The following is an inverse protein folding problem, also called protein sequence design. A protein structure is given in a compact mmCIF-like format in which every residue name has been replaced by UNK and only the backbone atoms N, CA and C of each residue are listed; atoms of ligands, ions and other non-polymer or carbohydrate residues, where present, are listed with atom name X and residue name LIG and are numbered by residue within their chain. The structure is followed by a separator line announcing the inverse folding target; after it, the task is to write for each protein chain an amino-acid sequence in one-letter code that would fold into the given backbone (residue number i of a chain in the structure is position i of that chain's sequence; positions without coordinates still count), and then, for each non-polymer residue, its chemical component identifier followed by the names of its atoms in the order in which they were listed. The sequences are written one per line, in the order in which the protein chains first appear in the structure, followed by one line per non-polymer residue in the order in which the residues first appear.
data_IF_401181628489
#
_entry.id   IF_401181628489
#
_cell.length_a   1.000
_cell.length_b   1.000
_cell.length_c   1.000
_cell.angle_alpha   90.00
_cell.angle_beta   90.00
_cell.angle_gamma   90.00
#
_symmetry.space_group_name_H-M   'P 1'
#
loop_
_entity.id
_entity.type
_entity.pdbx_description
1 polymer ?
#
# COMPACT_ATOMS: atom_id res chain seq x y z
N UNK A 1 62.52 39.69 43.75
CA UNK A 1 62.69 38.81 42.87
C UNK A 1 61.91 39.19 41.16
N UNK A 2 62.90 39.89 40.45
CA UNK A 2 63.84 39.56 39.21
C UNK A 2 62.23 39.01 38.10
N UNK A 3 61.78 39.06 37.24
CA UNK A 3 62.43 39.90 35.83
C UNK A 3 61.64 39.61 34.94
N UNK A 4 61.05 40.64 33.73
CA UNK A 4 60.18 41.09 32.62
C UNK A 4 60.88 40.24 31.32
N UNK A 5 59.72 39.65 30.29
CA UNK A 5 60.15 39.77 29.05
C UNK A 5 58.59 38.95 28.29
N UNK A 6 57.75 39.45 27.40
CA UNK A 6 58.33 40.18 26.39
C UNK A 6 58.66 38.62 24.96
N UNK A 7 57.78 39.18 24.30
CA UNK A 7 57.83 38.51 22.66
C UNK A 7 57.72 36.97 22.05
N UNK A 8 57.06 36.24 21.25
CA UNK A 8 57.32 36.28 19.86
C UNK A 8 56.55 35.35 19.22
N UNK A 9 56.32 35.87 17.81
CA UNK A 9 55.48 35.28 16.87
C UNK A 9 56.39 33.89 16.40
N UNK A 10 56.20 32.86 15.88
CA UNK A 10 56.97 31.64 15.65
C UNK A 10 55.77 31.55 14.22
N UNK A 11 56.43 31.66 12.76
CA UNK A 11 55.91 30.97 11.32
C UNK A 11 56.53 29.73 11.73
N UNK A 12 55.93 28.90 11.25
CA UNK A 12 56.21 27.37 10.34
C UNK A 12 55.64 27.30 9.43
N UNK A 13 56.72 27.17 8.60
CA UNK A 13 56.64 26.61 7.11
C UNK A 13 56.29 25.30 7.75
N UNK A 14 55.71 24.23 6.58
CA UNK A 14 55.67 22.96 6.85
C UNK A 14 55.56 22.82 5.25
N UNK A 15 56.44 21.74 4.71
CA UNK A 15 57.06 21.16 3.46
C UNK A 15 56.06 20.32 2.74
N UNK A 16 55.51 20.76 1.56
CA UNK A 16 54.29 20.31 0.42
C UNK A 16 54.91 19.15 0.18
N UNK A 17 55.07 17.77 0.61
CA UNK A 17 54.83 16.39 0.02
C UNK A 17 53.48 16.21 -0.96
N UNK A 18 53.79 15.80 -1.88
CA UNK A 18 53.18 15.98 -3.07
C UNK A 18 53.01 13.80 -3.14
N UNK A 19 52.17 13.53 -2.93
CA UNK A 19 51.71 12.18 -2.98
C UNK A 19 50.77 12.03 -4.34
N UNK A 20 51.16 11.91 -5.38
CA UNK A 20 49.98 10.92 -6.57
C UNK A 20 49.08 10.43 -6.48
N UNK A 21 47.88 10.69 -5.85
CA UNK A 21 46.41 9.51 -5.76
C UNK A 21 46.63 9.10 -7.44
N UNK A 22 46.72 8.30 -7.91
CA UNK A 22 45.99 7.69 -9.03
C UNK A 22 44.58 7.46 -8.83
N UNK A 23 43.84 8.25 -9.67
CA UNK A 23 42.52 8.02 -9.39
C UNK A 23 42.01 6.75 -10.25
N UNK A 24 41.46 5.90 -9.66
CA UNK A 24 40.66 4.77 -10.52
C UNK A 24 39.53 5.42 -12.07
N UNK A 25 40.29 5.13 -13.27
CA UNK A 25 39.28 5.61 -14.34
C UNK A 25 37.44 4.95 -13.93
N UNK A 26 36.96 6.00 -14.45
CA UNK A 26 35.41 6.21 -14.60
C UNK A 26 34.80 5.00 -15.17
N UNK A 27 35.57 4.35 -15.85
CA UNK A 27 35.02 2.92 -16.81
C UNK A 27 34.55 1.71 -16.10
N UNK A 28 34.70 1.92 -14.60
CA UNK A 28 34.20 0.64 -13.93
C UNK A 28 32.93 1.04 -13.08
N UNK A 29 32.24 2.13 -13.55
CA UNK A 29 30.75 2.05 -13.14
C UNK A 29 29.67 2.27 -14.14
N UNK A 30 29.84 0.52 -14.31
CA UNK A 30 29.18 0.10 -15.34
C UNK A 30 28.64 -1.49 -15.79
N UNK A 31 28.60 -2.23 -13.71
CA UNK A 31 27.84 -2.83 -13.73
C UNK A 31 27.27 -3.34 -12.42
N UNK A 32 26.26 -2.15 -12.05
CA UNK A 32 25.39 -2.63 -11.01
C UNK A 32 24.14 -2.18 -11.18
N UNK A 33 23.37 -3.01 -11.84
CA UNK A 33 21.69 -2.83 -12.13
C UNK A 33 21.64 -3.32 -10.79
N UNK A 34 21.03 -1.75 -9.78
CA UNK A 34 20.47 -2.43 -8.59
C UNK A 34 19.53 -2.30 -8.58
N UNK A 35 18.76 -4.21 -8.55
CA UNK A 35 17.62 -4.47 -7.98
C UNK A 35 17.29 -3.74 -6.80
N UNK A 36 16.83 -2.83 -6.66
CA UNK A 36 16.53 -2.15 -5.31
C UNK A 36 14.93 -3.09 -5.13
N UNK A 37 15.39 -3.93 -4.21
CA UNK A 37 14.83 -4.70 -3.29
C UNK A 37 13.83 -3.88 -2.19
N UNK A 38 12.37 -3.67 -2.91
CA UNK A 38 11.50 -2.75 -2.51
C UNK A 38 12.09 -3.57 -0.77
N UNK A 39 11.54 -2.54 0.27
CA UNK A 39 11.48 -2.32 1.41
C UNK A 39 10.19 -2.89 2.15
N UNK A 40 10.32 -4.16 2.54
CA UNK A 40 9.36 -4.84 2.97
C UNK A 40 8.69 -4.12 4.20
N UNK A 41 7.79 -4.29 3.96
CA UNK A 41 6.99 -3.63 5.21
C UNK A 41 7.01 -4.71 6.72
N UNK A 42 7.46 -4.43 7.46
CA UNK A 42 7.81 -5.62 8.65
C UNK A 42 6.44 -5.62 9.34
N UNK A 43 5.62 -4.27 9.39
CA UNK A 43 3.96 -4.27 10.24
C UNK A 43 2.86 -4.91 9.01
N UNK A 44 3.43 -5.19 7.75
CA UNK A 44 2.56 -5.61 7.05
C UNK A 44 1.89 -7.13 7.29
N UNK A 45 0.91 -7.49 7.76
CA UNK A 45 0.13 -8.39 8.57
C UNK A 45 -1.33 -8.80 7.70
N UNK A 46 -1.75 -8.17 6.72
CA UNK A 46 -3.22 -8.52 5.84
C UNK A 46 -2.80 -8.53 4.44
N UNK A 47 -3.56 -9.75 4.11
CA UNK A 47 -3.58 -9.69 2.24
C UNK A 47 -4.79 -9.94 1.90
N UNK A 48 -5.00 -9.18 0.60
CA UNK A 48 -6.06 -9.21 0.15
C UNK A 48 -6.94 -9.83 -0.79
N UNK A 49 -7.89 -10.03 -1.55
CA UNK A 49 -8.34 -11.04 -2.76
C UNK A 49 -10.06 -10.07 -3.17
N UNK A 50 -9.89 -10.33 -4.37
CA UNK A 50 -11.39 -10.29 -4.92
C UNK A 50 -11.60 -11.37 -5.27
N UNK A 51 -13.15 -11.89 -4.89
CA UNK A 51 -13.86 -13.09 -5.06
C UNK A 51 -14.78 -12.58 -5.73
N UNK A 52 -15.37 -13.67 -6.71
CA UNK A 52 -16.93 -13.83 -7.12
C UNK A 52 -17.47 -15.09 -5.75
N UNK A 53 -18.76 -14.59 -5.73
CA UNK A 53 -19.60 -15.47 -5.00
C UNK A 53 -20.18 -16.54 -5.75
N UNK A 54 -20.81 -17.86 -5.25
CA UNK A 54 -21.24 -18.64 -6.01
C UNK A 54 -22.19 -18.43 -6.93
N UNK A 55 -22.88 -17.31 -7.11
CA UNK A 55 -23.90 -16.54 -7.83
C UNK A 55 -23.07 -16.16 -9.30
N UNK A 56 -22.38 -16.04 -9.29
CA UNK A 56 -21.51 -15.24 -10.24
C UNK A 56 -21.45 -14.27 -10.30
N UNK A 57 -22.03 -13.65 -9.76
CA UNK A 57 -22.55 -11.41 -9.73
C UNK A 57 -21.95 -10.79 -8.43
N UNK A 58 -22.12 -11.59 -7.34
CA UNK A 58 -21.87 -10.84 -6.19
C UNK A 58 -20.04 -10.50 -6.20
N UNK A 59 -19.48 -9.46 -6.24
CA UNK A 59 -17.95 -9.40 -6.08
C UNK A 59 -17.89 -9.81 -4.20
N UNK A 60 -16.93 -10.36 -3.56
CA UNK A 60 -16.68 -10.18 -2.21
C UNK A 60 -15.28 -10.18 -2.19
N UNK A 61 -14.72 -9.00 -0.97
CA UNK A 61 -13.28 -8.34 -0.98
C UNK A 61 -12.98 -9.93 0.30
N UNK A 62 -12.31 -10.40 0.12
CA UNK A 62 -11.71 -11.47 1.11
C UNK A 62 -10.52 -10.67 1.87
N UNK A 63 -9.93 -10.92 2.92
CA UNK A 63 -8.30 -10.14 3.68
C UNK A 63 -8.85 -11.74 4.80
N UNK A 64 -7.37 -11.79 4.82
CA UNK A 64 -6.45 -12.80 5.42
C UNK A 64 -5.31 -12.03 6.48
N UNK A 65 -5.57 -12.41 7.74
CA UNK A 65 -4.47 -12.12 8.67
C UNK A 65 -2.99 -13.14 8.80
N UNK A 66 -1.90 -12.83 8.50
CA UNK A 66 -0.71 -13.14 8.87
C UNK A 66 -0.34 -13.65 10.20
N UNK A 67 -0.99 -13.04 11.25
CA UNK A 67 -1.42 -13.12 12.45
C UNK A 67 -2.43 -12.34 12.95
N UNK A 68 -2.92 -12.97 14.81
CA UNK A 68 -4.21 -12.51 15.43
C UNK A 68 -3.55 -11.26 16.17
N UNK A 69 -4.04 -10.03 16.20
CA UNK A 69 -3.98 -8.92 16.71
C UNK A 69 -4.01 -8.78 18.00
N UNK A 70 -3.71 -8.23 18.47
CA UNK A 70 -3.82 -7.75 20.26
C UNK A 70 -3.35 -7.10 20.73
N UNK A 71 -4.46 -5.80 20.87
CA UNK A 71 -5.65 -6.14 21.00
C UNK A 71 -6.05 -6.11 19.37
N UNK A 72 -7.04 -6.79 19.23
CA UNK A 72 -8.16 -6.68 17.92
C UNK A 72 -8.77 -5.27 18.02
N UNK A 73 -8.53 -5.09 17.21
CA UNK A 73 -9.26 -3.04 17.57
C UNK A 73 -8.73 -2.14 15.80
N UNK A 74 -9.72 -2.60 14.88
CA UNK A 74 -9.15 -1.91 13.39
C UNK A 74 -9.90 -0.57 13.75
N UNK A 75 -9.07 0.67 12.94
CA UNK A 75 -9.76 1.79 13.02
C UNK A 75 -9.40 2.23 11.32
N UNK A 76 -8.96 1.90 10.57
CA UNK A 76 -9.20 2.71 9.25
C UNK A 76 -8.67 1.50 8.36
N UNK A 77 -9.15 1.73 7.01
CA UNK A 77 -8.99 0.72 6.14
C UNK A 77 -9.38 1.72 4.50
N UNK A 78 -8.62 1.42 3.19
CA UNK A 78 -8.71 2.04 2.26
C UNK A 78 -8.68 0.54 1.29
N UNK A 79 -9.61 -0.03 -0.17
CA UNK A 79 -9.23 -0.93 -1.02
C UNK A 79 -9.35 -0.34 -2.42
N UNK A 80 -8.31 -0.89 -2.94
CA UNK A 80 -8.88 -0.08 -4.42
C UNK A 80 -8.53 -0.79 -5.02
N UNK A 81 -9.93 -1.32 -5.61
CA UNK A 81 -10.00 -2.38 -7.37
C UNK A 81 -9.39 -1.39 -8.73
N UNK A 82 -9.01 -2.24 -9.44
CA UNK A 82 -8.79 -2.15 -10.76
C UNK A 82 -9.53 -2.60 -11.56
N UNK A 83 -10.39 -2.33 -12.38
CA UNK A 83 -11.12 -2.78 -13.16
C UNK A 83 -10.55 -2.23 -14.64
N UNK A 84 -11.44 -3.36 -15.84
CA UNK A 84 -11.40 -2.71 -17.51
C UNK A 84 -12.61 -1.61 -17.53
N UNK A 85 -11.86 -0.27 -17.97
CA UNK A 85 -12.57 1.46 -18.40
C UNK A 85 -13.38 0.74 -19.23
N UNK A 86 -13.40 -0.12 -20.36
CA UNK A 86 -14.45 -0.59 -21.42
C UNK A 86 -15.60 -1.49 -20.47
N UNK A 87 -15.64 -1.61 -19.83
CA UNK A 87 -16.59 -2.47 -19.31
C UNK A 87 -17.71 -1.64 -18.21
N UNK A 88 -17.28 -0.42 -18.23
CA UNK A 88 -18.43 0.93 -17.63
C UNK A 88 -18.80 0.46 -16.42
N UNK A 89 -17.81 -0.54 -15.57
CA UNK A 89 -18.09 -0.93 -13.87
C UNK A 89 -18.90 -0.07 -13.29
N UNK A 90 -19.73 -0.17 -12.80
CA UNK A 90 -20.91 0.44 -11.89
C UNK A 90 -21.13 0.14 -10.71
N UNK A 91 -21.08 0.27 -9.11
CA UNK A 91 -20.51 -0.47 -7.91
C UNK A 91 -22.35 -0.12 -7.80
N UNK A 92 -23.27 -1.64 -7.28
CA UNK A 92 -24.56 -1.63 -6.59
C UNK A 92 -24.49 -2.83 -5.46
N UNK A 93 -25.29 -2.37 -4.97
CA UNK A 93 -25.73 -3.18 -3.52
C UNK A 93 -24.58 -3.68 -2.63
N UNK A 94 -23.33 -2.46 -2.39
CA UNK A 94 -22.57 -2.74 -1.44
C UNK A 94 -23.31 -2.94 -0.05
N UNK A 95 -22.77 -3.78 0.46
CA UNK A 95 -22.53 -4.17 1.82
C UNK A 95 -21.48 -4.86 2.87
N UNK A 96 -21.37 -3.96 3.67
CA UNK A 96 -20.36 -4.63 4.75
C UNK A 96 -20.76 -5.49 5.19
N UNK A 97 -20.01 -6.52 5.50
CA UNK A 97 -20.02 -7.92 6.27
C UNK A 97 -19.82 -8.08 7.88
N UNK A 98 -19.24 -7.29 8.36
CA UNK A 98 -18.48 -6.88 9.29
C UNK A 98 -19.80 -6.09 10.19
N UNK A 99 -20.40 -6.93 11.56
CA UNK A 99 -21.57 -5.74 12.34
C UNK A 99 -20.65 -4.87 12.41
N UNK A 100 -22.13 -3.86 12.72
CA UNK A 100 -21.84 -2.35 13.09
C UNK A 100 -20.41 -1.29 12.25
N UNK A 101 -19.92 -2.02 11.38
CA UNK A 101 -18.63 -1.27 10.32
C UNK A 101 -19.37 -1.21 9.35
N UNK A 102 -18.31 0.28 8.51
CA UNK A 102 -19.57 0.34 7.21
C UNK A 102 -17.96 0.59 6.36
N UNK A 103 -18.27 0.10 5.07
CA UNK A 103 -17.39 0.35 4.10
C UNK A 103 -18.19 1.14 2.85
N UNK A 104 -17.72 2.26 2.36
CA UNK A 104 -18.09 2.98 1.42
C UNK A 104 -17.60 3.19 0.29
N UNK A 105 -17.95 3.07 -1.13
CA UNK A 105 -17.20 3.40 -2.57
C UNK A 105 -16.69 4.62 -2.33
N UNK A 106 -15.73 5.60 -2.11
CA UNK A 106 -15.56 6.48 -1.60
C UNK A 106 -15.06 7.46 -2.57
N UNK A 107 -14.40 7.08 -3.59
CA UNK A 107 -13.29 7.97 -4.60
C UNK A 107 -13.50 6.88 -5.88
N UNK A 108 -13.49 7.71 -6.98
CA UNK A 108 -13.31 6.77 -8.35
C UNK A 108 -12.17 7.58 -9.44
N UNK A 109 -10.95 6.88 -10.29
CA UNK A 109 -10.49 7.45 -11.40
C UNK A 109 -10.63 6.63 -12.46
N UNK A 110 -11.24 7.31 -13.29
CA UNK A 110 -11.32 6.56 -14.84
C UNK A 110 -10.65 6.61 -15.65
N UNK A 111 -9.60 5.79 -16.28
CA UNK A 111 -8.91 6.08 -17.42
C UNK A 111 -7.15 6.82 -16.90
N UNK A 112 -6.59 6.94 -15.70
CA UNK A 112 -5.81 8.02 -15.66
C UNK A 112 -4.54 7.71 -16.36
N UNK A 113 -3.75 8.67 -16.84
CA UNK A 113 -2.88 9.12 -17.75
C UNK A 113 -2.25 7.37 -17.59
N UNK A 114 -1.76 6.86 -16.05
CA UNK A 114 -0.86 5.60 -16.26
C UNK A 114 -1.10 4.13 -16.91
N UNK A 115 -2.42 4.35 -16.96
CA UNK A 115 -3.48 3.63 -16.89
C UNK A 115 -4.56 3.85 -17.62
N UNK A 116 -4.77 3.86 -19.06
CA UNK A 116 -6.15 4.51 -20.05
C UNK A 116 -6.84 3.11 -19.99
N UNK A 117 -6.59 1.81 -19.64
CA UNK A 117 -7.46 1.11 -19.32
C UNK A 117 -8.03 0.03 -18.87
N UNK A 118 -7.76 1.35 -17.55
CA UNK A 118 -8.62 0.68 -16.23
C UNK A 118 -9.09 1.95 -15.65
N UNK A 119 -10.43 1.57 -15.12
CA UNK A 119 -11.04 2.87 -13.76
C UNK A 119 -10.08 1.94 -12.64
N UNK A 120 -10.04 3.17 -11.61
CA UNK A 120 -9.57 2.85 -10.15
C UNK A 120 -10.78 2.79 -8.97
N UNK A 121 -11.50 2.01 -8.24
CA UNK A 121 -12.65 2.52 -7.28
C UNK A 121 -12.05 2.51 -6.35
N UNK A 122 -11.55 3.19 -5.23
CA UNK A 122 -11.43 2.88 -3.93
C UNK A 122 -12.72 3.10 -2.89
N UNK A 123 -12.61 1.86 -2.11
CA UNK A 123 -13.90 1.68 -0.95
C UNK A 123 -12.97 2.03 0.37
N UNK A 124 -13.86 2.74 1.48
CA UNK A 124 -13.28 3.55 2.73
C UNK A 124 -14.21 2.81 3.49
N UNK A 125 -13.47 2.24 4.74
CA UNK A 125 -13.60 2.19 6.02
C UNK A 125 -14.35 3.48 6.97
N UNK A 126 -15.44 3.71 6.85
CA UNK A 126 -15.45 4.75 6.99
C UNK A 126 -16.64 4.86 8.28
N UNK A 127 -16.87 4.17 9.20
CA UNK A 127 -17.82 4.52 9.69
C UNK A 127 -18.16 3.01 11.38
N UNK A 128 -17.76 3.15 12.09
CA UNK A 128 -18.08 2.83 13.78
C UNK A 128 -18.66 2.64 13.94
N UNK A 129 -19.95 1.80 14.89
CA UNK A 129 -20.62 2.34 15.37
C UNK A 129 -20.37 1.37 16.92
N UNK A 130 -20.80 1.87 17.92
CA UNK A 130 -20.51 1.64 19.40
C UNK A 130 -19.11 1.05 19.69
N UNK A 131 -18.65 -0.49 20.02
CA UNK A 131 -17.56 -0.96 19.71
C UNK A 131 -17.05 -1.70 18.65
N UNK A 132 -17.58 -1.70 17.54
CA UNK A 132 -17.22 -2.07 16.22
C UNK A 132 -16.54 -2.30 16.04
N UNK A 133 -15.09 -1.30 16.62
CA UNK A 133 -14.07 -1.57 16.00
C UNK A 133 -13.18 -3.18 15.91
N UNK A 134 -13.54 -3.78 17.08
CA UNK A 134 -13.69 -5.11 17.48
C UNK A 134 -13.99 -6.21 17.08
N UNK A 135 -14.91 -6.02 16.13
CA UNK A 135 -15.60 -6.55 15.28
C UNK A 135 -15.05 -7.33 14.74
N UNK A 136 -14.25 -7.17 13.66
CA UNK A 136 -13.17 -7.78 12.77
C UNK A 136 -13.01 -9.42 13.13
N UNK A 137 -12.81 -9.97 14.34
CA UNK A 137 -12.27 -11.04 14.94
C UNK A 137 -11.12 -11.78 14.46
N UNK A 138 -10.26 -10.67 13.83
CA UNK A 138 -9.16 -11.14 13.59
C UNK A 138 -8.54 -12.47 13.74
N UNK A 139 -8.40 -13.77 12.69
CA UNK A 139 -7.25 -15.18 13.34
C UNK A 139 -6.46 -15.09 12.15
N UNK A 140 -5.04 -15.36 12.94
CA UNK A 140 -4.52 -15.74 12.12
C UNK A 140 -4.52 -16.93 11.05
N UNK A 141 -4.37 -16.73 10.00
CA UNK A 141 -4.58 -17.54 8.51
C UNK A 141 -5.92 -17.47 7.86
N UNK A 142 -7.01 -16.79 8.90
CA UNK A 142 -8.00 -17.13 8.23
C UNK A 142 -8.56 -16.03 7.32
N UNK A 143 -9.33 -16.42 6.20
CA UNK A 143 -9.93 -15.59 5.45
C UNK A 143 -11.42 -14.88 5.78
N UNK A 144 -11.60 -14.18 5.65
CA UNK A 144 -13.49 -13.30 5.90
C UNK A 144 -13.82 -12.20 4.95
N UNK A 145 -14.75 -12.27 4.73
CA UNK A 145 -15.42 -11.45 3.69
C UNK A 145 -16.10 -10.25 4.58
N UNK A 146 -15.18 -9.08 3.56
CA UNK A 146 -14.93 -7.41 4.67
C UNK A 146 -16.21 -6.78 3.95
N UNK A 147 -16.78 -6.64 2.62
CA UNK A 147 -17.78 -6.30 2.41
C UNK A 147 -18.25 -7.07 0.45
N UNK A 148 -19.11 -6.94 0.32
CA UNK A 148 -19.79 -7.34 -0.71
C UNK A 148 -20.37 -6.16 -1.78
N UNK A 149 -20.29 -6.76 -2.93
CA UNK A 149 -21.00 -5.85 -3.59
C UNK A 149 -21.40 -6.34 -5.45
N UNK A 150 -22.38 -6.00 -6.07
CA UNK A 150 -22.64 -6.03 -7.76
C UNK A 150 -22.02 -5.04 -8.75
N UNK A 151 -21.88 -5.23 -9.69
CA UNK A 151 -21.82 -4.45 -10.68
C UNK A 151 -22.97 -4.44 -11.28
N UNK A 152 -23.60 -2.98 -11.97
CA UNK A 152 -24.91 -2.80 -12.33
C UNK A 152 -25.13 -4.00 -14.08
N UNK A 153 -23.86 -4.17 -14.22
CA UNK A 153 -23.93 -4.85 -15.64
C UNK A 153 -23.38 -6.42 -15.95
N UNK A 154 -23.18 -6.58 -14.49
CA UNK A 154 -23.16 -8.28 -14.02
C UNK A 154 -21.66 -8.41 -13.84
N UNK A 155 -21.34 -9.59 -14.12
CA UNK A 155 -19.46 -10.40 -13.59
C UNK A 155 -18.83 -9.38 -14.84
N UNK A 156 -17.49 -8.49 -14.76
CA UNK A 156 -16.46 -7.99 -15.35
C UNK A 156 -15.62 -8.71 -15.41
N UNK A 157 -14.63 -9.53 -16.16
CA UNK A 157 -13.77 -10.32 -16.17
C UNK A 157 -12.28 -9.83 -16.21
N UNK A 158 -11.27 -9.24 -15.19
CA UNK A 158 -10.10 -8.44 -15.36
C UNK A 158 -10.22 -8.02 -13.92
N UNK A 159 -11.06 -7.32 -13.58
CA UNK A 159 -11.72 -6.51 -11.75
C UNK A 159 -10.45 -7.26 -10.95
N UNK A 160 -9.66 -6.74 -10.26
CA UNK A 160 -8.86 -7.41 -9.53
C UNK A 160 -8.61 -5.95 -8.35
N UNK A 161 -8.12 -6.38 -7.21
CA UNK A 161 -8.02 -5.54 -5.98
C UNK A 161 -6.14 -5.01 -6.21
N UNK A 162 -5.92 -3.57 -6.53
CA UNK A 162 -4.83 -2.91 -7.30
C UNK A 162 -4.11 -3.51 -6.90
N UNK A 163 -2.94 -3.52 -7.30
CA UNK A 163 -1.13 -3.93 -6.82
C UNK A 163 -0.60 -2.97 -6.14
N UNK A 164 0.38 -3.32 -5.14
CA UNK A 164 0.87 -2.11 -4.43
C UNK A 164 2.04 -1.76 -5.31
N UNK A 165 2.58 -2.19 -6.62
CA UNK A 165 3.17 -1.54 -7.48
C UNK A 165 2.62 -1.54 -8.94
N UNK A 166 1.52 -0.86 -9.01
CA UNK A 166 0.46 -0.58 -10.08
C UNK A 166 1.05 0.97 -10.15
N UNK A 167 1.52 1.44 -11.70
CA UNK A 167 1.58 2.45 -11.80
C UNK A 167 0.92 3.60 -11.05
N UNK A 168 -0.19 3.87 -11.18
CA UNK A 168 -1.27 4.55 -10.77
C UNK A 168 -0.74 4.82 -9.37
N UNK A 169 -0.44 3.92 -8.52
CA UNK A 169 -0.20 4.21 -7.09
C UNK A 169 1.25 4.88 -6.25
N UNK A 170 1.86 4.93 -7.77
CA UNK A 170 3.04 5.67 -7.49
C UNK A 170 3.09 7.00 -7.45
N UNK A 171 3.56 7.67 -6.60
CA UNK A 171 3.14 9.11 -6.47
C UNK A 171 4.50 10.43 -7.15
N UNK A 172 3.65 11.37 -7.25
CA UNK A 172 2.53 11.81 -7.41
C UNK A 172 1.88 11.14 -8.78
N UNK A 173 0.95 10.96 -8.62
CA UNK A 173 -0.43 10.24 -10.27
C UNK A 173 -0.63 11.53 -10.83
N UNK A 174 -1.25 10.96 -11.78
CA UNK A 174 -1.81 12.05 -12.76
C UNK A 174 -3.04 12.86 -12.05
N UNK A 175 -3.84 11.70 -11.49
CA UNK A 175 -4.71 12.51 -10.57
C UNK A 175 -4.64 13.18 -9.10
N UNK A 176 -3.30 12.89 -8.60
CA UNK A 176 -3.10 13.49 -7.55
C UNK A 176 -4.15 13.21 -6.12
N UNK A 177 -4.26 11.62 -6.06
CA UNK A 177 -5.27 10.88 -5.28
C UNK A 177 -3.90 10.12 -4.94
N UNK A 178 -4.31 9.45 -3.80
CA UNK A 178 -3.88 7.99 -3.29
C UNK A 178 -4.57 7.07 -3.25
N UNK A 179 -4.40 6.16 -4.18
CA UNK A 179 -4.90 4.94 -4.73
C UNK A 179 -4.70 4.24 -3.35
N UNK A 180 -3.88 3.98 -2.51
CA UNK A 180 -3.12 2.71 -2.49
C UNK A 180 -3.61 1.81 -1.37
N UNK A 181 -3.55 1.00 -1.01
CA UNK A 181 -4.54 -0.18 -0.31
C UNK A 181 -3.97 0.04 1.17
N UNK A 182 -4.64 0.23 2.04
CA UNK A 182 -4.13 0.62 3.69
C UNK A 182 -5.20 -0.60 4.59
N UNK A 183 -4.73 -0.94 5.48
CA UNK A 183 -5.41 -1.17 6.86
C UNK A 183 -4.63 -0.80 8.00
N UNK A 184 -5.33 -0.20 9.27
CA UNK A 184 -4.51 0.11 10.48
C UNK A 184 -5.38 -0.85 11.68
N UNK A 185 -4.98 -1.83 12.38
CA UNK A 185 -5.20 -2.36 13.26
C UNK A 185 -4.27 -2.29 14.70
N UNK A 186 -4.43 -1.95 15.58
CA UNK A 186 -3.66 -1.56 16.80
C UNK A 186 -2.80 -2.79 17.30
N UNK A 187 -3.52 -4.03 17.35
CA UNK A 187 -2.73 -5.08 17.66
C UNK A 187 -1.50 -5.56 16.73
N UNK A 188 -1.44 -4.70 15.88
CA UNK A 188 0.04 -5.17 14.46
C UNK A 188 0.80 -4.37 15.13
N UNK A 189 0.67 -3.11 15.46
CA UNK A 189 1.35 -1.77 15.35
C UNK A 189 1.10 -0.93 15.72
N UNK A 190 1.55 0.50 15.25
CA UNK A 190 1.07 2.24 15.48
C UNK A 190 -0.11 2.14 15.05
N UNK A 191 -0.70 3.58 15.10
CA UNK A 191 -2.04 3.79 14.71
C UNK A 191 -2.04 4.30 13.60
N UNK A 192 -0.46 4.65 13.16
CA UNK A 192 0.02 5.39 11.90
C UNK A 192 0.23 3.84 10.63
N UNK A 193 0.05 3.18 10.95
CA UNK A 193 1.15 2.22 10.58
C UNK A 193 0.23 1.11 9.21
N UNK A 194 0.83 1.16 8.00
CA UNK A 194 0.07 0.50 6.96
C UNK A 194 -0.08 -0.97 7.04
N UNK A 195 -0.76 -2.11 7.51
CA UNK A 195 -1.10 -3.47 7.44
C UNK A 195 -1.45 -3.78 6.48
N UNK A 196 -1.46 -3.75 5.50
CA UNK A 196 -1.72 -3.90 4.07
C UNK A 196 -0.19 -4.40 3.72
N UNK A 197 -0.48 -5.92 3.25
CA UNK A 197 0.94 -6.69 2.73
C UNK A 197 0.86 -6.60 1.41
N UNK A 198 0.02 -6.89 0.36
CA UNK A 198 -0.38 -6.81 -0.45
C UNK A 198 -1.49 -8.34 -0.99
N UNK A 199 -1.59 -8.51 -2.82
CA UNK A 199 -2.65 -9.53 -3.17
C UNK A 199 -2.41 -10.54 -3.00
N UNK A 200 -3.41 -11.93 -2.68
CA UNK A 200 -2.88 -13.14 -2.55
C UNK A 200 -4.17 -13.84 -4.06
N UNK A 201 -4.57 -13.33 -4.70
CA UNK A 201 -5.69 -13.62 -5.45
C UNK A 201 -5.02 -13.00 -6.66
N UNK A 202 -6.13 -13.43 -8.14
CA UNK A 202 -5.82 -13.42 -9.48
C UNK A 202 -6.86 -12.18 -9.52
N UNK A 203 -6.95 -12.06 -10.65
CA UNK A 203 -8.18 -11.33 -11.69
C UNK A 203 -9.62 -11.96 -11.78
N UNK A 204 -10.79 -11.79 -11.60
CA UNK A 204 -11.87 -12.47 -11.72
C UNK A 204 -11.89 -12.73 -13.19
N UNK A 205 -12.53 -14.30 -12.99
CA UNK A 205 -12.72 -14.66 -14.29
C UNK A 205 -14.50 -14.97 -14.30
N UNK A 206 -15.10 -14.63 -15.01
CA UNK A 206 -16.82 -14.14 -14.94
C UNK A 206 -17.20 -15.65 -15.52
N UNK A 207 -18.20 -16.41 -15.03
CA UNK A 207 -18.45 -17.84 -15.84
C UNK A 207 -18.95 -17.45 -16.73
N UNK A 208 -18.96 -18.54 -17.81
CA UNK A 208 -19.40 -18.71 -19.06
C UNK A 208 -20.75 -18.82 -19.03
#
# INVERSE_FOLDING_TARGET
MKINKKYTIGLFLCTALSMAFTLPSQAAAKKAAATEAKAENPSAQLEYKLGLAEDGKTYQLWMKSLSTPKPDMSLTGQVTLKVPHDASFQVANLKSNIEGVTWVEASRVDAPKEDAQADYISFSFVGLQGASSRNYGWEKDKEQVIFSFENKTGCVSGAAVMANDDAFNAMPNSANTNPGNQFTNLGWGSVNENHYKGNYGEAIKCPK
#
